data_IF_052937498397
#
_entry.id   IF_052937498397
#
_cell.length_a   1.000
_cell.length_b   1.000
_cell.length_c   1.000
_cell.angle_alpha   90.00
_cell.angle_beta   90.00
_cell.angle_gamma   90.00
#
_symmetry.space_group_name_H-M   'P 1'
#
loop_
_entity.id
_entity.type
_entity.pdbx_description
1 polymer ?
#
# COMPACT_ATOMS: atom_id res chain seq x y z
N UNK A 1 33.06 8.63 28.65
CA UNK A 1 32.33 8.02 27.51
C UNK A 1 32.52 9.39 26.37
N UNK A 2 33.48 8.67 24.90
CA UNK A 2 33.56 9.50 24.00
C UNK A 2 32.38 10.34 23.75
N UNK A 3 32.16 11.29 22.78
CA UNK A 3 30.71 11.55 22.78
C UNK A 3 30.70 11.18 21.13
N UNK A 4 29.42 10.69 20.36
CA UNK A 4 29.40 9.95 19.41
C UNK A 4 29.46 11.38 18.19
N UNK A 5 30.21 11.26 17.12
CA UNK A 5 30.18 11.83 16.13
C UNK A 5 28.99 12.22 15.26
N UNK A 6 28.49 10.76 15.06
CA UNK A 6 27.31 10.76 14.13
C UNK A 6 26.53 11.01 14.57
N UNK A 7 24.63 11.78 13.87
CA UNK A 7 23.61 11.48 14.78
C UNK A 7 23.13 10.43 14.65
N UNK A 8 23.35 9.44 13.95
CA UNK A 8 22.34 8.33 14.17
C UNK A 8 23.15 7.78 16.33
N UNK A 9 24.46 8.13 16.71
CA UNK A 9 24.89 7.97 17.27
C UNK A 9 24.66 8.90 18.63
N UNK A 10 24.65 10.17 18.01
CA UNK A 10 23.97 10.98 19.21
C UNK A 10 22.70 11.05 19.61
N UNK A 11 21.78 10.54 18.65
CA UNK A 11 20.84 10.05 19.21
C UNK A 11 20.45 8.72 20.11
N UNK A 12 20.91 8.25 19.56
CA UNK A 12 21.22 6.86 20.55
C UNK A 12 21.37 7.13 21.80
N UNK A 13 22.74 8.36 22.31
CA UNK A 13 22.93 8.57 23.48
C UNK A 13 21.94 9.36 24.61
N UNK A 14 21.38 9.88 23.66
CA UNK A 14 20.29 11.13 24.05
C UNK A 14 19.15 10.42 24.71
N UNK A 15 18.71 9.08 23.88
CA UNK A 15 17.60 7.95 23.80
C UNK A 15 17.97 7.21 25.74
N UNK A 16 19.54 7.08 25.71
CA UNK A 16 19.95 6.38 26.52
C UNK A 16 20.00 7.36 28.26
N UNK A 17 19.87 8.43 27.82
CA UNK A 17 19.95 9.54 28.78
C UNK A 17 18.61 10.15 29.29
N UNK A 18 17.51 9.75 28.31
CA UNK A 18 16.76 10.04 29.02
C UNK A 18 15.58 9.54 30.17
N UNK A 19 14.76 9.59 31.09
CA UNK A 19 14.21 8.93 31.45
C UNK A 19 13.00 8.58 30.95
N UNK A 20 12.05 7.57 31.28
CA UNK A 20 10.83 6.85 30.84
C UNK A 20 9.99 7.69 30.73
N UNK A 21 9.56 8.95 31.66
CA UNK A 21 8.97 10.16 31.78
C UNK A 21 9.33 11.06 30.64
N UNK A 22 10.49 11.90 30.60
CA UNK A 22 10.72 12.47 29.73
C UNK A 22 10.81 12.22 28.26
N UNK A 23 11.09 10.78 27.85
CA UNK A 23 11.06 10.26 26.66
C UNK A 23 9.56 10.19 26.19
N UNK A 24 8.71 10.07 27.60
CA UNK A 24 7.38 9.63 27.19
C UNK A 24 6.61 10.93 26.64
N UNK A 25 6.77 12.09 27.64
CA UNK A 25 6.42 13.32 27.34
C UNK A 25 6.70 14.00 25.58
N UNK A 26 7.91 13.93 25.39
CA UNK A 26 8.65 14.50 24.32
C UNK A 26 8.36 13.70 23.22
N UNK A 27 7.63 12.39 22.94
CA UNK A 27 7.28 11.74 21.97
C UNK A 27 5.71 12.21 21.76
N UNK A 28 4.76 12.03 23.07
CA UNK A 28 3.57 12.64 23.00
C UNK A 28 3.35 13.94 22.40
N UNK A 29 4.21 15.31 22.78
CA UNK A 29 4.19 16.49 22.06
C UNK A 29 4.92 16.65 20.69
N UNK A 30 5.68 16.07 20.39
CA UNK A 30 6.25 15.46 19.05
C UNK A 30 4.98 15.29 18.40
N UNK A 31 4.30 14.22 18.21
CA UNK A 31 3.18 13.36 17.86
C UNK A 31 2.07 14.42 17.93
N UNK A 32 1.74 15.19 18.74
CA UNK A 32 1.01 16.63 18.51
C UNK A 32 1.58 17.75 17.84
N UNK A 33 2.35 17.78 17.73
CA UNK A 33 3.17 18.75 17.04
C UNK A 33 3.01 18.69 15.71
N UNK A 34 3.50 17.46 14.83
CA UNK A 34 4.43 16.84 14.11
C UNK A 34 3.74 15.51 13.34
N UNK A 35 2.34 15.78 12.35
CA UNK A 35 1.97 15.36 11.68
C UNK A 35 2.47 13.45 11.45
N UNK A 36 3.36 13.85 10.48
CA UNK A 36 4.32 12.71 9.56
C UNK A 36 4.77 11.65 11.05
N UNK A 37 5.33 12.39 11.75
CA UNK A 37 5.85 11.61 12.88
C UNK A 37 4.32 10.96 13.54
N UNK A 38 3.34 11.63 14.02
CA UNK A 38 2.15 10.78 14.45
C UNK A 38 1.71 9.66 13.85
N UNK A 39 1.72 9.73 12.56
CA UNK A 39 0.69 8.91 11.57
C UNK A 39 1.91 7.39 11.91
N UNK A 40 3.45 8.08 11.27
CA UNK A 40 4.58 6.80 11.80
C UNK A 40 3.99 5.73 13.23
N UNK A 41 4.05 6.68 14.16
CA UNK A 41 3.26 6.41 15.67
C UNK A 41 1.89 5.30 15.27
N UNK A 42 1.22 5.91 15.05
CA UNK A 42 0.14 5.08 14.91
C UNK A 42 -0.08 3.83 14.13
N UNK A 43 0.80 3.82 13.24
CA UNK A 43 1.09 2.65 12.52
C UNK A 43 1.92 1.38 12.77
N UNK A 44 3.17 1.74 13.67
CA UNK A 44 4.16 1.34 14.02
C UNK A 44 3.82 0.28 15.57
N UNK A 45 2.80 0.88 16.06
CA UNK A 45 1.84 0.66 17.57
C UNK A 45 0.61 0.71 17.97
N UNK A 46 0.14 0.26 16.33
CA UNK A 46 -1.82 -0.14 16.14
C UNK A 46 -2.18 -0.60 17.01
N UNK A 47 -1.05 -2.13 17.48
CA UNK A 47 -1.52 -3.41 18.41
C UNK A 47 -2.06 -3.10 19.53
N UNK A 48 -0.94 -1.96 20.01
CA UNK A 48 -1.49 -1.68 21.42
C UNK A 48 -3.07 -1.10 21.45
N UNK A 49 -3.51 -0.28 20.28
CA UNK A 49 -4.44 0.49 21.05
C UNK A 49 -5.75 -0.58 20.59
N UNK A 50 -5.61 -2.02 21.06
CA UNK A 50 -6.74 -2.84 20.73
C UNK A 50 -7.89 -2.41 19.98
N UNK A 51 -7.99 -2.96 19.01
CA UNK A 51 -8.67 -3.30 18.17
C UNK A 51 -8.72 -4.71 17.62
N UNK A 52 -9.93 -5.46 17.88
CA UNK A 52 -10.18 -6.87 16.55
C UNK A 52 -10.68 -6.34 15.28
N UNK A 53 -11.36 -5.09 15.03
CA UNK A 53 -11.40 -4.15 14.01
C UNK A 53 -10.45 -4.38 13.01
N UNK A 54 -11.39 -4.28 11.58
CA UNK A 54 -10.17 -4.32 10.55
C UNK A 54 -9.65 -2.52 10.81
N UNK A 55 -8.11 -2.48 10.48
CA UNK A 55 -7.85 -1.11 10.51
C UNK A 55 -7.91 -0.30 9.38
N UNK A 56 -8.22 -0.96 8.27
CA UNK A 56 -7.88 -0.37 6.77
C UNK A 56 -8.87 0.69 6.93
N UNK A 57 -9.65 0.95 7.28
CA UNK A 57 -11.04 1.98 7.45
C UNK A 57 -10.11 3.21 8.05
N UNK A 58 -9.53 3.11 9.71
CA UNK A 58 -8.59 4.18 10.03
C UNK A 58 -7.89 4.77 8.89
N UNK A 59 -6.69 3.70 8.55
CA UNK A 59 -5.71 3.81 7.20
C UNK A 59 -6.49 4.70 6.31
N UNK A 60 -7.70 4.62 5.86
CA UNK A 60 -8.43 5.08 4.78
C UNK A 60 -8.65 6.42 4.97
N UNK A 61 -8.96 6.63 6.41
CA UNK A 61 -9.27 8.09 7.19
C UNK A 61 -8.02 8.95 7.37
N UNK A 62 -6.57 8.18 7.80
CA UNK A 62 -5.72 9.27 7.54
C UNK A 62 -4.76 9.19 6.26
N UNK A 63 -5.06 8.25 5.21
CA UNK A 63 -4.96 9.06 3.99
C UNK A 63 -5.50 10.02 3.32
N UNK A 64 -6.84 9.56 3.52
CA UNK A 64 -8.06 10.57 3.30
C UNK A 64 -7.80 12.22 3.50
N UNK A 65 -7.27 12.34 5.14
CA UNK A 65 -6.67 13.31 5.63
C UNK A 65 -5.27 14.03 5.15
N UNK A 66 -4.32 13.04 5.03
CA UNK A 66 -3.09 13.08 4.10
C UNK A 66 -3.38 14.11 2.94
N UNK A 67 -4.32 13.77 2.14
CA UNK A 67 -4.61 13.84 0.59
C UNK A 67 -5.54 15.25 0.46
N UNK A 68 -6.16 15.32 2.26
CA UNK A 68 -6.90 16.92 2.03
C UNK A 68 -5.94 17.55 2.55
N UNK A 69 -4.80 17.60 3.27
CA UNK A 69 -3.56 18.60 3.68
C UNK A 69 -3.05 19.41 2.38
N UNK A 70 -2.99 18.53 1.32
CA UNK A 70 -1.83 18.44 0.24
C UNK A 70 -2.70 19.13 -0.90
N UNK A 71 -4.00 19.37 -0.39
CA UNK A 71 -4.80 19.75 -2.17
C UNK A 71 -5.11 21.21 -1.70
N UNK A 72 -5.40 22.21 -2.78
CA UNK A 72 -5.64 23.45 -2.64
C UNK A 72 -7.06 23.40 -2.45
N UNK A 73 -7.46 24.85 -2.19
CA UNK A 73 -9.11 25.58 -2.03
C UNK A 73 -10.00 24.60 -2.91
N UNK A 74 -9.67 24.10 -4.00
CA UNK A 74 -10.62 23.55 -4.74
C UNK A 74 -10.72 21.92 -4.98
N UNK A 75 -10.09 21.71 -4.31
CA UNK A 75 -9.41 20.16 -3.71
C UNK A 75 -8.90 19.56 -4.58
N UNK A 76 -7.77 19.94 -5.49
CA UNK A 76 -6.80 19.31 -6.61
C UNK A 76 -5.45 19.65 -5.96
N UNK A 77 -4.95 18.84 -6.34
CA UNK A 77 -3.29 18.44 -5.71
C UNK A 77 -2.36 19.06 -7.12
N UNK A 78 -1.67 19.50 -7.28
CA UNK A 78 -0.73 20.36 -8.08
C UNK A 78 0.58 19.38 -7.91
N UNK A 79 1.10 18.94 -9.03
CA UNK A 79 2.98 18.62 -9.34
C UNK A 79 3.14 18.36 -7.57
N UNK A 80 3.85 19.57 -7.55
CA UNK A 80 5.02 20.11 -6.01
C UNK A 80 4.74 19.38 -4.68
N UNK A 81 2.94 19.14 -4.81
CA UNK A 81 2.17 18.77 -3.69
C UNK A 81 2.16 17.39 -3.57
N UNK A 82 1.98 16.93 -5.04
CA UNK A 82 1.69 15.15 -5.67
C UNK A 82 3.05 14.95 -5.19
N UNK A 83 3.98 14.96 -5.43
CA UNK A 83 5.43 14.89 -4.95
C UNK A 83 5.34 14.48 -3.45
N UNK A 84 4.88 15.50 -2.64
CA UNK A 84 5.18 15.90 -1.06
C UNK A 84 4.01 14.37 -0.49
N UNK A 85 2.74 14.40 -1.43
CA UNK A 85 1.93 13.50 -0.70
C UNK A 85 2.39 12.14 -1.19
N UNK A 86 3.02 11.65 -2.34
CA UNK A 86 3.72 10.45 -2.69
C UNK A 86 4.87 9.92 -1.84
N UNK A 87 5.53 10.97 -1.51
CA UNK A 87 6.66 10.51 -0.93
C UNK A 87 6.44 10.39 1.10
N UNK A 88 5.38 11.30 1.56
CA UNK A 88 4.92 10.78 2.78
C UNK A 88 4.23 9.36 2.71
N UNK A 89 3.56 9.30 1.50
CA UNK A 89 2.75 8.05 1.69
C UNK A 89 4.07 6.67 1.73
N UNK A 90 4.90 6.95 0.66
CA UNK A 90 5.89 5.81 0.95
C UNK A 90 6.67 5.83 1.89
N UNK A 91 7.36 6.99 2.92
CA UNK A 91 7.60 6.76 3.96
C UNK A 91 7.14 5.93 5.02
N UNK A 92 5.33 6.01 5.23
CA UNK A 92 4.55 5.40 5.55
C UNK A 92 4.93 4.22 5.52
N UNK A 93 4.76 3.68 3.84
CA UNK A 93 5.02 2.48 3.54
C UNK A 93 6.61 1.79 4.24
N UNK A 94 7.16 2.14 4.41
CA UNK A 94 8.79 1.83 4.50
C UNK A 94 8.57 1.86 5.96
N UNK A 95 8.29 2.85 6.56
CA UNK A 95 8.00 2.58 8.12
C UNK A 95 6.78 1.35 8.24
N UNK A 96 6.20 0.80 7.65
CA UNK A 96 5.31 -0.45 8.26
C UNK A 96 5.64 -1.46 7.70
N UNK A 97 6.82 -1.54 6.39
CA UNK A 97 7.63 -2.74 5.87
C UNK A 97 8.89 -2.82 7.53
N UNK A 98 9.03 -2.00 8.32
CA UNK A 98 9.94 -2.55 9.41
C UNK A 98 9.66 -3.75 10.38
N UNK A 99 10.55 -4.40 10.91
CA UNK A 99 10.40 -5.44 11.41
C UNK A 99 9.52 -5.71 12.67
N UNK A 100 10.02 -4.24 13.50
CA UNK A 100 8.80 -3.97 14.28
C UNK A 100 7.40 -3.64 14.12
N UNK A 101 6.73 -3.34 12.80
CA UNK A 101 5.36 -3.17 12.92
C UNK A 101 4.60 -4.95 12.80
N UNK A 102 3.78 -5.34 12.81
CA UNK A 102 2.90 -6.31 12.57
C UNK A 102 2.09 -6.29 11.43
N UNK A 103 2.56 -7.72 10.65
CA UNK A 103 2.50 -7.62 9.30
C UNK A 103 0.88 -7.41 8.93
N UNK A 104 0.16 -7.92 10.16
CA UNK A 104 -1.17 -7.30 9.39
C UNK A 104 -1.47 -6.01 9.37
N UNK A 105 -0.74 -5.04 10.20
CA UNK A 105 -1.32 -3.64 10.11
C UNK A 105 -0.30 -3.09 8.75
N UNK A 106 0.41 -3.45 7.97
CA UNK A 106 1.22 -3.36 6.98
C UNK A 106 0.33 -3.75 5.61
N UNK A 107 -0.68 -4.78 5.88
CA UNK A 107 -1.51 -5.20 4.48
C UNK A 107 -2.48 -4.51 4.73
N UNK A 108 -3.16 -4.32 5.89
CA UNK A 108 -4.33 -3.57 5.99
C UNK A 108 -4.07 -1.81 5.59
N UNK A 109 -2.78 -1.27 5.59
CA UNK A 109 -2.52 0.20 5.09
C UNK A 109 -2.03 -0.11 3.93
N UNK A 110 -1.78 -1.51 3.04
CA UNK A 110 -1.43 -1.53 1.97
C UNK A 110 -2.48 -1.69 1.12
N UNK A 111 -3.75 -1.83 1.66
CA UNK A 111 -4.90 -2.13 0.97
C UNK A 111 -5.71 -1.28 0.97
N UNK A 112 -5.85 -0.08 2.16
CA UNK A 112 -5.94 1.45 2.57
C UNK A 112 -5.62 2.05 1.05
N UNK A 113 -3.85 2.33 0.77
CA UNK A 113 -3.61 2.92 -0.24
C UNK A 113 -4.32 2.27 -1.85
N UNK A 114 -4.06 0.99 -2.00
CA UNK A 114 -4.58 0.55 -3.03
C UNK A 114 -6.09 0.62 -3.54
N UNK A 115 -7.29 0.93 -2.72
CA UNK A 115 -8.39 1.39 -2.46
C UNK A 115 -8.34 3.47 -2.76
N UNK A 116 -7.14 3.97 -2.69
CA UNK A 116 -7.27 5.27 -2.10
C UNK A 116 -6.73 5.80 -3.52
N UNK A 117 -6.16 5.38 -4.51
CA UNK A 117 -5.73 5.48 -5.97
C UNK A 117 -6.30 5.75 -6.69
N UNK A 118 -7.48 5.39 -7.06
CA UNK A 118 -8.49 5.65 -8.03
C UNK A 118 -8.73 6.72 -7.79
N UNK A 119 -9.49 7.50 -6.65
CA UNK A 119 -9.60 8.88 -6.08
C UNK A 119 -8.76 9.64 -6.07
N UNK A 120 -7.48 9.23 -6.08
CA UNK A 120 -6.43 10.44 -6.35
C UNK A 120 -6.13 10.84 -7.84
N UNK A 121 -6.42 9.76 -8.84
CA UNK A 121 -6.58 10.36 -10.70
C UNK A 121 -7.05 11.04 -10.88
N UNK A 122 -8.69 11.65 -10.00
CA UNK A 122 -9.04 12.30 -10.63
C UNK A 122 -8.45 14.17 -9.96
N UNK A 123 -8.13 13.87 -9.25
CA UNK A 123 -7.75 15.03 -8.00
C UNK A 123 -6.10 15.53 -7.91
N UNK A 124 -5.31 14.80 -8.66
CA UNK A 124 -3.74 14.91 -8.71
C UNK A 124 -3.08 14.94 -10.11
N UNK A 125 -2.34 15.87 -9.72
CA UNK A 125 -1.44 15.92 -11.52
C UNK A 125 -0.10 14.88 -10.81
N UNK A 126 -0.62 13.88 -12.11
CA UNK A 126 0.12 12.67 -12.55
C UNK A 126 1.08 12.25 -13.73
N UNK A 127 1.06 13.40 -14.10
CA UNK A 127 1.94 13.23 -15.27
C UNK A 127 3.60 12.73 -14.72
N UNK A 128 4.02 12.69 -13.88
CA UNK A 128 5.61 11.76 -13.03
C UNK A 128 4.89 10.48 -12.99
N UNK A 129 3.51 9.93 -13.50
CA UNK A 129 3.40 8.54 -12.86
C UNK A 129 3.29 8.27 -11.21
N UNK A 130 3.16 9.55 -10.80
CA UNK A 130 3.02 8.70 -9.16
C UNK A 130 2.38 7.74 -8.78
N UNK A 131 0.69 7.65 -9.38
CA UNK A 131 0.48 6.45 -8.56
C UNK A 131 0.31 5.41 -9.49
N UNK A 132 1.41 5.10 -10.42
CA UNK A 132 1.82 4.18 -10.77
C UNK A 132 2.70 3.75 -9.53
N UNK A 133 3.66 4.65 -9.65
CA UNK A 133 5.26 4.23 -8.49
C UNK A 133 4.53 3.69 -7.03
N UNK A 134 3.08 4.31 -6.35
CA UNK A 134 2.63 4.03 -5.50
C UNK A 134 1.91 2.79 -5.39
N UNK A 135 1.56 2.22 -6.71
CA UNK A 135 1.11 1.31 -6.60
C UNK A 135 1.78 0.01 -6.84
N UNK A 136 2.80 0.15 -7.47
CA UNK A 136 3.68 -0.61 -7.82
C UNK A 136 4.87 -1.01 -6.55
N UNK A 137 4.91 -0.13 -5.35
CA UNK A 137 5.35 0.27 -4.00
C UNK A 137 4.83 -0.44 -3.03
N UNK A 138 3.49 -0.46 -3.03
CA UNK A 138 2.43 -1.11 -2.01
C UNK A 138 2.20 -2.82 -2.74
N UNK A 139 2.28 -2.90 -3.78
CA UNK A 139 2.14 -4.54 -4.09
C UNK A 139 3.57 -4.78 -4.01
N UNK A 140 4.70 -4.33 -3.77
CA UNK A 140 5.90 -4.73 -3.43
C UNK A 140 5.97 -5.47 -2.16
N UNK A 141 5.44 -4.33 -1.01
CA UNK A 141 5.00 -4.22 0.30
C UNK A 141 4.50 -5.84 0.29
N UNK A 142 3.09 -5.76 -0.12
CA UNK A 142 2.23 -6.64 0.18
C UNK A 142 2.66 -8.14 -0.05
N UNK A 143 3.41 -8.09 -1.38
CA UNK A 143 4.04 -9.00 -1.35
C UNK A 143 5.26 -9.89 -0.53
N UNK A 144 5.91 -9.28 0.12
CA UNK A 144 7.02 -9.43 1.61
C UNK A 144 6.12 -9.88 2.39
N UNK A 145 5.03 -9.53 2.75
CA UNK A 145 3.92 -9.73 3.95
C UNK A 145 3.41 -11.35 3.50
N UNK A 146 3.42 -11.37 2.25
CA UNK A 146 2.41 -12.61 2.10
C UNK A 146 2.93 -13.83 3.10
N UNK A 147 4.19 -14.10 2.63
CA UNK A 147 4.18 -15.43 3.14
C UNK A 147 4.94 -16.07 4.53
N UNK A 148 4.66 -14.70 4.96
CA UNK A 148 4.60 -14.74 6.60
C UNK A 148 3.43 -14.97 7.35
N UNK A 149 2.10 -14.80 6.35
CA UNK A 149 0.78 -14.33 6.89
C UNK A 149 0.25 -15.95 7.19
N UNK A 150 -0.67 -16.02 8.05
CA UNK A 150 -1.63 -17.62 8.16
C UNK A 150 -2.43 -17.73 7.05
N UNK A 151 -2.17 -18.95 6.62
CA UNK A 151 -2.97 -19.75 5.41
C UNK A 151 -4.43 -19.22 5.17
N UNK A 152 -5.45 -18.62 5.97
CA UNK A 152 -6.99 -18.16 6.08
C UNK A 152 -6.41 -16.71 5.58
N UNK A 153 -5.36 -16.01 6.24
CA UNK A 153 -5.25 -14.83 6.18
C UNK A 153 -5.10 -14.20 4.59
N UNK A 154 -3.61 -15.68 3.99
CA UNK A 154 -3.24 -15.43 2.76
C UNK A 154 -4.53 -15.79 1.24
N UNK A 155 -5.50 -16.29 2.41
CA UNK A 155 -6.79 -16.34 1.39
C UNK A 155 -7.59 -15.02 1.42
N UNK A 156 -7.87 -14.95 1.95
CA UNK A 156 -8.83 -13.16 2.61
C UNK A 156 -8.07 -12.07 1.47
N UNK A 157 -6.60 -12.49 1.93
CA UNK A 157 -5.70 -11.11 0.76
C UNK A 157 -6.01 -11.54 -0.54
N UNK A 158 -5.64 -12.40 -1.23
CA UNK A 158 -5.63 -13.29 -2.70
C UNK A 158 -7.11 -13.08 -3.25
N UNK A 159 -8.28 -12.70 -2.40
CA UNK A 159 -8.87 -12.74 -3.01
C UNK A 159 -9.60 -11.40 -2.60
N UNK A 160 -9.13 -10.43 -2.32
CA UNK A 160 -9.45 -9.13 -1.97
C UNK A 160 -8.49 -8.48 -3.66
N UNK A 161 -7.48 -8.89 -3.83
CA UNK A 161 -6.47 -8.36 -4.55
C UNK A 161 -7.00 -9.03 -6.15
N UNK A 162 -7.92 -9.97 -6.16
CA UNK A 162 -8.47 -10.19 -7.20
C UNK A 162 -9.93 -10.16 -7.87
N UNK A 163 -10.47 -9.10 -6.28
CA UNK A 163 -11.50 -8.38 -6.46
C UNK A 163 -10.98 -6.99 -7.21
N UNK A 164 -9.84 -6.56 -6.14
CA UNK A 164 -9.41 -5.35 -6.85
C UNK A 164 -8.86 -5.16 -8.58
N UNK A 165 -8.06 -6.09 -8.35
CA UNK A 165 -8.13 -6.70 -10.51
C UNK A 165 -9.08 -6.73 -11.23
N UNK A 166 -10.33 -6.98 -10.83
CA UNK A 166 -11.32 -6.95 -11.53
C UNK A 166 -12.20 -5.69 -11.75
N UNK A 167 -11.65 -4.87 -11.25
CA UNK A 167 -12.19 -3.39 -11.17
C UNK A 167 -11.91 -2.67 -12.42
N UNK A 168 -12.52 -2.36 -13.43
CA UNK A 168 -12.30 -1.73 -14.61
C UNK A 168 -11.42 -0.27 -14.26
N UNK A 169 -11.47 0.37 -13.24
CA UNK A 169 -10.87 1.32 -13.22
C UNK A 169 -9.49 1.55 -12.96
N UNK A 170 -8.76 0.23 -12.25
CA UNK A 170 -6.94 -0.13 -12.29
C UNK A 170 -6.71 0.06 -13.62
N UNK A 171 -7.25 -0.79 -14.48
CA UNK A 171 -7.13 -0.90 -15.70
C UNK A 171 -7.17 0.38 -16.31
N UNK A 172 -8.16 1.05 -16.38
CA UNK A 172 -8.11 3.04 -16.88
C UNK A 172 -6.68 3.59 -16.32
N UNK A 173 -6.63 3.10 -15.33
CA UNK A 173 -5.23 3.93 -14.89
C UNK A 173 -4.51 3.19 -15.03
N UNK A 174 -4.10 2.41 -15.79
CA UNK A 174 -3.07 1.19 -16.08
C UNK A 174 -1.89 0.64 -14.65
N UNK A 175 -2.71 0.63 -13.83
CA UNK A 175 -2.50 0.29 -12.38
C UNK A 175 -2.77 -1.40 -12.03
N UNK A 176 -3.22 -1.85 -13.12
CA UNK A 176 -3.94 -3.43 -12.72
C UNK A 176 -2.67 -4.31 -12.84
N UNK A 177 -2.01 -4.36 -14.18
CA UNK A 177 -0.45 -4.76 -14.26
C UNK A 177 0.17 -4.92 -12.60
N UNK A 178 0.28 -4.35 -11.74
CA UNK A 178 1.00 -4.51 -10.89
C UNK A 178 0.09 -5.54 -9.86
N UNK A 179 -1.67 -5.52 -9.91
CA UNK A 179 -2.56 -6.46 -8.81
C UNK A 179 -2.17 -7.46 -9.71
N UNK A 180 -2.09 -7.53 -11.01
CA UNK A 180 -1.89 -8.89 -11.90
C UNK A 180 -0.45 -9.99 -11.80
N UNK A 181 0.69 -9.05 -11.20
CA UNK A 181 1.90 -9.36 -10.70
C UNK A 181 1.80 -10.33 -9.52
N UNK A 182 1.59 -9.84 -8.55
CA UNK A 182 1.37 -10.32 -7.28
C UNK A 182 0.50 -11.50 -7.55
N UNK A 183 -1.04 -11.70 -8.07
CA UNK A 183 -2.04 -12.76 -8.28
C UNK A 183 -1.19 -13.63 -8.90
N UNK A 184 -0.02 -13.70 -10.20
CA UNK A 184 0.55 -14.64 -10.61
C UNK A 184 1.99 -15.13 -10.07
N UNK A 185 1.95 -14.52 -9.23
CA UNK A 185 3.45 -15.32 -8.06
C UNK A 185 2.90 -15.94 -6.77
N UNK A 186 1.00 -15.60 -6.41
CA UNK A 186 1.11 -16.22 -5.34
C UNK A 186 0.07 -17.16 -5.39
N UNK A 187 -0.20 -17.46 -7.17
CA UNK A 187 -1.19 -18.34 -7.74
C UNK A 187 -0.08 -19.60 -8.21
N UNK A 188 1.52 -19.18 -8.17
CA UNK A 188 2.48 -20.22 -8.83
C UNK A 188 2.41 -21.44 -8.16
N UNK A 189 1.93 -21.84 -7.39
CA UNK A 189 2.31 -23.37 -6.73
C UNK A 189 0.81 -23.53 -6.35
N UNK A 190 -0.31 -22.95 -6.41
CA UNK A 190 -1.82 -23.26 -5.90
C UNK A 190 -2.80 -23.46 -7.04
N UNK A 191 -2.62 -24.38 -7.76
CA UNK A 191 -3.97 -24.67 -8.58
C UNK A 191 -5.37 -24.01 -8.94
N UNK A 192 -5.86 -24.20 -7.46
CA UNK A 192 -7.14 -23.35 -7.35
C UNK A 192 -7.18 -21.56 -7.44
N UNK A 193 -6.08 -21.50 -6.96
CA UNK A 193 -6.12 -19.91 -7.19
C UNK A 193 -5.46 -19.41 -8.57
N UNK A 194 -4.96 -20.01 -9.21
CA UNK A 194 -4.22 -20.49 -10.68
C UNK A 194 -5.67 -19.81 -11.61
N UNK A 195 -6.87 -21.07 -10.93
CA UNK A 195 -8.26 -21.37 -11.70
C UNK A 195 -8.89 -20.13 -11.26
N UNK A 196 -8.83 -19.49 -10.15
CA UNK A 196 -9.29 -18.20 -9.82
C UNK A 196 -9.33 -17.17 -10.83
N UNK A 197 -7.87 -16.96 -10.96
CA UNK A 197 -7.03 -15.65 -11.94
C UNK A 197 -7.92 -15.61 -13.15
N UNK A 198 -7.40 -17.27 -13.80
CA UNK A 198 -8.23 -17.45 -15.59
C UNK A 198 -9.80 -17.32 -15.47
N UNK A 199 -10.57 -17.31 -14.62
CA UNK A 199 -11.72 -17.26 -14.00
C UNK A 199 -12.55 -15.48 -14.31
N UNK A 200 -11.58 -14.94 -13.63
CA UNK A 200 -11.45 -13.62 -13.14
C UNK A 200 -11.58 -12.81 -14.98
N UNK A 201 -10.05 -13.55 -15.50
CA UNK A 201 -9.83 -13.12 -16.77
C UNK A 201 -11.15 -13.28 -18.04
N UNK A 202 -11.03 -13.92 -17.82
CA UNK A 202 -12.42 -14.72 -18.83
C UNK A 202 -13.54 -14.02 -18.63
N UNK A 203 -14.35 -13.48 -17.53
CA UNK A 203 -15.14 -12.29 -17.02
C UNK A 203 -15.02 -11.42 -17.50
N UNK A 204 -13.46 -10.52 -17.15
CA UNK A 204 -13.20 -9.10 -17.91
C UNK A 204 -13.34 -9.42 -19.21
N UNK A 205 -12.74 -10.43 -19.86
CA UNK A 205 -13.13 -10.27 -21.68
C UNK A 205 -14.53 -10.83 -21.95
N UNK A 206 -15.36 -11.11 -21.60
CA UNK A 206 -16.93 -11.39 -21.99
C UNK A 206 -17.62 -9.95 -21.18
N UNK A 207 -17.25 -8.91 -20.39
CA UNK A 207 -17.48 -7.38 -20.51
C UNK A 207 -16.60 -6.89 -21.53
N UNK A 208 -16.07 -6.85 -22.22
CA UNK A 208 -15.20 -5.71 -23.11
C UNK A 208 -15.69 -5.55 -24.21
N UNK A 209 -17.11 -6.40 -24.57
CA UNK A 209 -17.90 -6.07 -25.77
C UNK A 209 -17.15 -5.75 -26.82
N UNK A 210 -16.91 -4.35 -27.37
CA UNK A 210 -16.46 -4.10 -28.80
C UNK A 210 -15.32 -3.16 -28.28
N UNK A 211 -14.48 -3.01 -27.29
CA UNK A 211 -13.19 -2.47 -27.34
C UNK A 211 -12.04 -3.69 -27.58
N UNK A 212 -11.68 -3.74 -28.28
CA UNK A 212 -10.32 -4.21 -29.21
C UNK A 212 -9.47 -4.44 -28.78
N UNK A 213 -8.98 -3.33 -27.90
CA UNK A 213 -7.56 -3.07 -27.51
C UNK A 213 -7.62 -3.61 -25.83
N UNK A 214 -8.87 -3.22 -25.10
CA UNK A 214 -8.81 -4.52 -23.72
C UNK A 214 -8.96 -5.65 -23.97
N UNK A 215 -9.58 -6.26 -25.15
CA UNK A 215 -10.07 -7.99 -25.17
C UNK A 215 -8.56 -8.23 -26.17
N UNK A 216 -7.69 -7.44 -26.88
CA UNK A 216 -6.22 -8.00 -27.16
C UNK A 216 -5.65 -7.85 -25.96
N UNK A 217 -5.20 -6.61 -24.44
CA UNK A 217 -4.42 -6.87 -23.76
C UNK A 217 -5.00 -8.09 -22.69
N UNK A 218 -6.16 -8.51 -22.21
CA UNK A 218 -6.36 -9.32 -21.61
C UNK A 218 -6.08 -10.66 -22.23
N UNK A 219 -6.51 -11.11 -23.43
CA UNK A 219 -5.65 -11.98 -23.83
C UNK A 219 -4.18 -12.08 -23.84
N UNK A 220 -3.35 -11.45 -23.95
CA UNK A 220 -2.11 -11.45 -23.90
C UNK A 220 -2.00 -11.70 -22.71
N UNK A 221 -2.58 -11.06 -21.29
CA UNK A 221 -2.17 -11.01 -20.03
C UNK A 221 -2.50 -12.98 -19.73
N UNK A 222 -3.35 -13.63 -20.25
CA UNK A 222 -4.24 -14.85 -20.01
C UNK A 222 -3.01 -15.87 -20.84
N UNK A 223 -2.90 -15.44 -21.64
CA UNK A 223 -1.48 -16.22 -22.63
C UNK A 223 -0.05 -15.92 -21.53
N UNK A 224 0.02 -14.98 -21.23
CA UNK A 224 1.22 -14.74 -20.01
C UNK A 224 1.30 -15.99 -18.84
N UNK A 225 -0.10 -15.94 -18.33
CA UNK A 225 0.08 -16.42 -17.22
C UNK A 225 0.14 -17.87 -17.29
N UNK A 226 -0.76 -17.99 -18.18
CA UNK A 226 -0.48 -20.19 -18.28
C UNK A 226 0.86 -20.72 -19.37
N UNK A 227 1.47 -19.60 -19.85
CA UNK A 227 2.82 -19.83 -20.14
C UNK A 227 3.70 -19.97 -18.77
N UNK A 228 3.73 -18.99 -17.83
CA UNK A 228 4.35 -18.54 -16.63
C UNK A 228 4.22 -20.01 -15.65
N UNK A 229 3.01 -20.32 -15.11
CA UNK A 229 2.92 -21.50 -14.17
C UNK A 229 2.75 -22.60 -15.39
N UNK A 230 3.00 -23.30 -16.45
CA UNK A 230 3.56 -24.50 -16.98
C UNK A 230 4.87 -24.99 -16.66
N UNK A 231 5.71 -23.59 -16.20
CA UNK A 231 6.88 -23.82 -15.94
C UNK A 231 6.95 -24.15 -14.95
#
# INVERSE_FOLDING_TARGET
MQKPTTRQGQIELIIQQLSHTQLREFVREKALQDSDFRDTLLICFADLLSSKEPVEAKYQQMLADMIKRHANADGFIHIASAQKLVDSIRQLLDAARKATTPTRETTDLCLAVITALPALADKMDDTENHLYVLMRTTCTTLWECYSVLPEMRQNELFERILHEYAQPIYLDLDLDSALLSLLKDWAKTNKTRQTACLRQLEQLLKTTHNDHWRKNYLLEQTNALLAFWKN
#
